data_IF_753881609737
#
_entry.id   IF_753881609737
#
_cell.length_a   1.000
_cell.length_b   1.000
_cell.length_c   1.000
_cell.angle_alpha   90.00
_cell.angle_beta   90.00
_cell.angle_gamma   90.00
#
_symmetry.space_group_name_H-M   'P 1'
#
loop_
_entity.id
_entity.type
_entity.pdbx_description
1 polymer ?
#
# COMPACT_ATOMS: atom_id res chain seq x y z
N UNK A 1 26.45 -32.27 -17.69
CA UNK A 1 25.56 -32.45 -18.80
C UNK A 1 24.50 -31.73 -19.01
N UNK A 2 24.23 -30.55 -18.32
CA UNK A 2 23.21 -29.65 -17.99
C UNK A 2 23.41 -28.29 -18.96
N UNK A 3 24.81 -27.99 -19.49
CA UNK A 3 24.60 -26.35 -19.97
C UNK A 3 24.50 -26.28 -22.11
N UNK A 4 24.06 -27.82 -22.51
CA UNK A 4 23.93 -27.51 -23.79
C UNK A 4 22.77 -26.96 -24.41
N UNK A 5 21.59 -26.32 -23.25
CA UNK A 5 20.35 -26.16 -24.60
C UNK A 5 19.75 -24.73 -24.47
N UNK A 6 20.95 -23.85 -24.25
CA UNK A 6 20.73 -22.51 -24.55
C UNK A 6 21.05 -21.90 -25.52
N UNK A 7 21.83 -22.78 -26.37
CA UNK A 7 22.42 -22.20 -27.94
C UNK A 7 21.86 -21.93 -29.04
N UNK A 8 20.21 -22.51 -29.03
CA UNK A 8 19.58 -22.42 -30.24
C UNK A 8 18.34 -21.47 -29.90
N UNK A 9 18.22 -20.70 -29.74
CA UNK A 9 17.48 -19.47 -29.80
C UNK A 9 17.84 -19.21 -30.67
N UNK A 10 17.46 -19.16 -32.35
CA UNK A 10 17.67 -18.05 -33.04
C UNK A 10 17.36 -16.54 -32.92
N UNK A 11 17.57 -15.78 -31.91
CA UNK A 11 16.70 -14.43 -31.94
C UNK A 11 16.60 -14.23 -33.62
N UNK A 12 15.53 -13.80 -33.97
CA UNK A 12 15.63 -13.02 -34.71
C UNK A 12 15.77 -11.65 -35.32
N UNK A 13 16.54 -11.61 -36.34
CA UNK A 13 17.60 -10.31 -36.36
C UNK A 13 17.11 -8.57 -36.27
N UNK A 14 15.49 -9.08 -36.35
CA UNK A 14 14.86 -7.70 -35.69
C UNK A 14 14.74 -7.34 -34.84
N UNK A 15 14.30 -8.52 -33.93
CA UNK A 15 14.69 -7.59 -32.53
C UNK A 15 15.21 -7.42 -31.98
N UNK A 16 14.70 -6.31 -31.85
CA UNK A 16 15.54 -5.41 -31.07
C UNK A 16 15.98 -6.13 -29.13
N UNK A 17 17.12 -5.95 -28.97
CA UNK A 17 17.44 -6.70 -27.73
C UNK A 17 17.04 -5.24 -26.77
N UNK A 18 16.85 -3.99 -26.92
CA UNK A 18 16.50 -2.72 -26.21
C UNK A 18 14.88 -2.90 -25.57
N UNK A 19 14.38 -3.64 -26.35
CA UNK A 19 12.98 -3.98 -26.65
C UNK A 19 12.83 -5.09 -25.11
N UNK A 20 13.76 -6.06 -25.43
CA UNK A 20 13.87 -7.35 -24.86
C UNK A 20 14.18 -6.90 -23.20
N UNK A 21 15.29 -5.94 -23.05
CA UNK A 21 15.81 -5.71 -22.10
C UNK A 21 14.76 -5.33 -21.17
N UNK A 22 14.00 -4.14 -22.13
CA UNK A 22 12.60 -3.32 -21.39
C UNK A 22 11.22 -4.35 -20.97
N UNK A 23 11.23 -5.12 -21.53
CA UNK A 23 10.13 -6.29 -20.96
C UNK A 23 10.59 -6.62 -20.18
N UNK A 24 12.13 -7.35 -19.82
CA UNK A 24 12.57 -8.62 -18.73
C UNK A 24 12.57 -7.27 -17.73
N UNK A 25 12.84 -6.70 -17.23
CA UNK A 25 12.55 -5.23 -16.66
C UNK A 25 11.67 -4.67 -16.19
N UNK A 26 10.67 -4.61 -16.61
CA UNK A 26 8.51 -4.82 -16.68
C UNK A 26 8.26 -5.27 -15.76
N UNK A 27 8.57 -6.90 -16.42
CA UNK A 27 7.83 -7.91 -15.59
C UNK A 27 8.84 -8.80 -14.19
N UNK A 28 10.35 -8.30 -14.42
CA UNK A 28 10.94 -8.02 -13.04
C UNK A 28 10.28 -7.10 -12.09
N UNK A 29 10.05 -5.82 -11.84
CA UNK A 29 8.86 -4.99 -11.44
C UNK A 29 7.80 -5.36 -10.85
N UNK A 30 7.24 -5.92 -12.10
CA UNK A 30 5.74 -6.36 -12.12
C UNK A 30 5.34 -7.33 -10.92
N UNK A 31 6.39 -8.44 -11.25
CA UNK A 31 6.94 -9.38 -10.11
C UNK A 31 7.34 -8.91 -8.78
N UNK A 32 8.20 -8.25 -8.69
CA UNK A 32 8.41 -7.53 -7.18
C UNK A 32 7.16 -7.31 -6.96
N UNK A 33 6.80 -6.42 -7.39
CA UNK A 33 5.01 -5.40 -6.59
C UNK A 33 4.44 -6.34 -5.86
N UNK A 34 4.30 -7.48 -6.88
CA UNK A 34 3.03 -8.47 -6.38
C UNK A 34 3.93 -9.07 -5.29
N UNK A 35 4.92 -9.46 -5.02
CA UNK A 35 5.61 -10.31 -4.12
C UNK A 35 5.13 -9.65 -2.92
N UNK A 36 6.08 -8.12 -2.76
CA UNK A 36 5.56 -6.94 -1.69
C UNK A 36 4.13 -7.06 -1.44
N UNK A 37 2.98 -7.04 -2.70
CA UNK A 37 2.27 -6.80 -2.01
C UNK A 37 1.46 -8.09 -1.28
N UNK A 38 2.04 -9.16 -1.47
CA UNK A 38 1.64 -9.93 -0.46
C UNK A 38 1.74 -9.93 0.98
N UNK A 39 3.21 -9.27 1.35
CA UNK A 39 3.40 -9.42 2.63
C UNK A 39 3.14 -8.25 3.32
N UNK A 40 2.20 -7.15 2.63
CA UNK A 40 1.59 -5.72 3.06
C UNK A 40 0.04 -5.67 3.18
N UNK A 41 -0.23 -4.72 4.15
CA UNK A 41 -1.57 -4.70 4.44
C UNK A 41 -1.81 -3.24 4.20
N UNK A 42 -2.67 -2.60 3.22
CA UNK A 42 -3.00 -1.28 3.23
C UNK A 42 -4.11 -0.78 3.33
N UNK A 43 -3.95 0.49 4.15
CA UNK A 43 -5.46 1.45 4.36
C UNK A 43 -5.25 2.42 3.62
N UNK A 44 -6.65 2.69 2.97
CA UNK A 44 -7.34 3.34 1.98
C UNK A 44 -8.46 4.06 2.69
N UNK A 45 -8.28 5.72 3.06
CA UNK A 45 -9.59 6.40 3.42
C UNK A 45 -10.34 7.25 2.43
N UNK A 46 -10.98 7.35 1.86
CA UNK A 46 -11.94 7.99 0.90
C UNK A 46 -12.82 8.73 1.74
N UNK A 47 -12.99 10.55 1.07
CA UNK A 47 -13.35 11.14 1.54
C UNK A 47 -14.94 11.42 1.01
N UNK A 48 -16.36 11.66 1.35
CA UNK A 48 -17.04 12.11 0.92
C UNK A 48 -17.03 12.87 0.00
N UNK A 49 -16.54 14.10 -0.05
CA UNK A 49 -16.67 15.00 -1.55
C UNK A 49 -14.59 15.71 -1.41
N UNK A 50 -14.76 16.50 -2.15
CA UNK A 50 -13.64 17.15 -2.15
C UNK A 50 -13.71 18.66 -0.54
N UNK A 51 -14.51 18.48 -0.66
CA UNK A 51 -14.59 20.09 0.14
C UNK A 51 -13.39 19.96 1.39
N UNK A 52 -13.28 21.06 1.79
CA UNK A 52 -12.15 21.38 3.26
C UNK A 52 -12.67 20.92 4.27
N UNK A 53 -13.99 20.64 4.84
CA UNK A 53 -14.53 20.08 5.69
C UNK A 53 -14.59 18.59 5.59
N UNK A 54 -15.14 17.92 4.44
CA UNK A 54 -14.93 16.59 4.30
C UNK A 54 -13.56 15.88 4.36
N UNK A 55 -12.56 16.90 3.66
CA UNK A 55 -10.87 16.22 3.76
C UNK A 55 -10.51 16.44 5.27
N UNK A 56 -10.94 17.80 5.95
CA UNK A 56 -10.68 17.28 7.45
C UNK A 56 -11.21 16.41 8.28
N UNK A 57 -12.38 15.94 8.04
CA UNK A 57 -13.45 14.75 7.94
C UNK A 57 -12.60 13.61 8.38
N UNK A 58 -12.39 13.24 7.30
CA UNK A 58 -11.44 11.95 6.78
C UNK A 58 -10.36 12.10 7.65
N UNK A 59 -9.42 13.10 7.79
CA UNK A 59 -8.09 12.96 8.72
C UNK A 59 -8.64 12.89 10.33
N UNK A 60 -9.35 13.13 10.65
CA UNK A 60 -10.27 12.68 11.91
C UNK A 60 -10.51 11.14 12.17
N UNK A 61 -10.92 10.73 11.29
CA UNK A 61 -11.88 9.63 10.53
C UNK A 61 -10.62 8.56 10.92
N UNK A 62 -9.45 8.79 9.62
CA UNK A 62 -7.98 8.00 9.52
C UNK A 62 -7.89 7.64 10.76
N UNK A 63 -7.30 8.93 11.38
CA UNK A 63 -6.99 8.79 12.84
C UNK A 63 -7.35 8.04 14.26
N UNK A 64 -8.45 8.17 14.21
CA UNK A 64 -9.56 7.28 14.98
C UNK A 64 -9.50 6.19 14.83
N UNK A 65 -9.36 5.94 13.46
CA UNK A 65 -9.06 4.51 12.54
C UNK A 65 -7.93 3.71 13.24
N UNK A 66 -6.88 4.24 12.89
CA UNK A 66 -5.50 4.14 12.80
C UNK A 66 -5.05 3.75 14.40
N UNK A 67 -5.87 4.48 15.45
CA UNK A 67 -5.34 4.26 16.76
C UNK A 67 -5.92 3.32 17.03
N UNK A 68 -7.32 3.18 16.76
CA UNK A 68 -8.31 1.59 16.82
C UNK A 68 -7.59 0.18 16.28
N UNK A 69 -6.62 0.41 15.14
CA UNK A 69 -5.87 -0.71 14.30
C UNK A 69 -4.98 -1.11 15.25
N UNK A 70 -4.04 0.15 16.08
CA UNK A 70 -2.89 -0.01 16.77
C UNK A 70 -3.10 -1.16 18.05
N UNK A 71 -4.17 -0.91 18.36
CA UNK A 71 -4.40 -2.15 19.33
C UNK A 71 -4.79 -4.00 18.56
N UNK A 72 -5.76 -3.30 17.79
CA UNK A 72 -5.99 -4.76 16.90
C UNK A 72 -4.66 -5.56 16.45
N UNK A 73 -3.50 -4.75 15.89
CA UNK A 73 -2.56 -5.74 15.22
C UNK A 73 -1.61 -5.55 16.41
N UNK A 74 -1.56 -5.21 17.11
CA UNK A 74 -0.43 -5.12 18.25
C UNK A 74 0.39 -6.77 18.76
N UNK A 75 -0.57 -7.68 18.12
CA UNK A 75 0.46 -8.82 19.10
C UNK A 75 0.40 -9.66 17.49
N UNK A 76 0.26 -9.04 16.21
CA UNK A 76 0.08 -9.72 15.03
C UNK A 76 2.02 -9.95 14.49
N UNK A 77 1.98 -11.33 14.47
CA UNK A 77 3.05 -11.61 13.47
C UNK A 77 3.48 -11.78 12.47
N UNK A 78 2.54 -11.83 11.64
CA UNK A 78 2.59 -12.05 10.09
C UNK A 78 1.45 -11.14 9.58
N UNK A 79 1.10 -10.66 7.97
CA UNK A 79 0.12 -10.21 7.03
C UNK A 79 -0.84 -10.98 6.91
N UNK A 80 -1.07 -12.31 7.33
CA UNK A 80 -2.30 -13.59 7.54
C UNK A 80 -2.76 -13.33 8.56
N UNK A 81 -2.47 -13.16 10.31
CA UNK A 81 -2.60 -12.53 11.30
C UNK A 81 -2.85 -11.09 10.90
N UNK A 82 -2.72 -9.95 10.76
CA UNK A 82 -3.37 -8.94 10.69
C UNK A 82 -4.67 -8.88 10.30
N UNK A 83 -4.37 -9.59 8.81
CA UNK A 83 -5.92 -9.82 8.07
C UNK A 83 -6.54 -10.54 8.66
N UNK A 84 -6.90 -11.45 8.91
CA UNK A 84 -7.93 -12.33 10.39
C UNK A 84 -7.82 -11.26 11.39
N UNK A 85 -7.80 -10.97 11.75
CA UNK A 85 -7.84 -9.65 13.58
C UNK A 85 -8.92 -8.48 11.96
N UNK A 86 -8.33 -7.79 11.28
CA UNK A 86 -9.05 -6.95 11.00
C UNK A 86 -10.48 -7.30 10.28
N UNK A 87 -10.24 -8.62 9.23
CA UNK A 87 -11.73 -9.23 8.83
C UNK A 87 -12.89 -9.40 10.05
N UNK A 88 -11.97 -9.89 10.89
CA UNK A 88 -13.30 -10.06 12.23
C UNK A 88 -14.02 -8.77 12.85
N UNK A 89 -13.43 -8.11 12.54
CA UNK A 89 -13.02 -6.54 13.40
C UNK A 89 -13.87 -5.27 12.13
N UNK A 90 -14.22 -5.63 10.99
CA UNK A 90 -14.75 -5.05 10.21
C UNK A 90 -16.44 -3.83 10.77
N UNK A 91 -17.07 -4.83 11.23
CA UNK A 91 -18.18 -3.89 12.21
C UNK A 91 -17.34 -3.05 13.02
N UNK A 92 -16.48 -3.43 13.94
CA UNK A 92 -16.19 -2.15 15.07
C UNK A 92 -15.16 -1.43 14.17
N UNK A 93 -14.69 -1.41 12.95
CA UNK A 93 -13.94 -0.31 12.39
C UNK A 93 -14.64 0.62 12.03
N UNK A 94 -16.09 -0.09 11.23
CA UNK A 94 -17.16 1.36 10.40
C UNK A 94 -17.62 1.67 12.06
N UNK A 95 -18.07 1.13 13.24
CA UNK A 95 -18.22 1.65 14.27
C UNK A 95 -17.45 3.01 14.53
N UNK A 96 -16.07 2.85 14.89
CA UNK A 96 -15.46 3.68 15.08
C UNK A 96 -15.14 5.19 14.27
N UNK A 97 -16.13 4.36 12.95
CA UNK A 97 -15.38 5.76 12.47
C UNK A 97 -16.91 6.45 11.91
N UNK A 98 -17.94 6.20 12.06
CA UNK A 98 -19.28 6.30 12.43
C UNK A 98 -19.52 7.47 13.66
N UNK A 99 -18.36 6.94 14.36
CA UNK A 99 -18.63 7.41 16.06
C UNK A 99 -17.76 8.86 15.90
N UNK A 100 -16.78 8.98 15.00
CA UNK A 100 -15.88 9.95 14.59
C UNK A 100 -16.88 10.97 13.65
N UNK A 101 -17.17 10.25 12.88
CA UNK A 101 -18.45 11.82 11.76
C UNK A 101 -19.29 12.09 13.07
N UNK A 102 -19.84 11.52 13.63
CA UNK A 102 -21.04 11.72 14.40
C UNK A 102 -20.52 13.11 15.59
N UNK A 103 -19.71 12.76 16.16
CA UNK A 103 -18.66 13.53 17.21
C UNK A 103 -18.32 14.70 16.81
N UNK A 104 -17.89 14.53 15.44
CA UNK A 104 -18.13 15.90 14.48
C UNK A 104 -19.02 16.79 13.58
N UNK A 105 -20.48 16.38 14.10
CA UNK A 105 -22.13 16.70 13.25
C UNK A 105 -21.91 16.67 11.71
N UNK A 106 -21.53 14.92 11.65
CA UNK A 106 -22.09 14.45 10.39
C UNK A 106 -22.79 13.75 10.26
N UNK A 107 -23.88 13.11 9.30
CA UNK A 107 -24.90 12.62 9.32
C UNK A 107 -24.59 11.27 8.32
N UNK A 108 -23.80 11.30 7.23
CA UNK A 108 -23.79 10.10 6.48
C UNK A 108 -23.15 9.15 6.77
N UNK A 109 -23.37 7.97 6.16
CA UNK A 109 -22.98 6.91 6.32
C UNK A 109 -21.21 6.53 6.31
N UNK A 110 -20.16 6.03 6.98
CA UNK A 110 -19.10 4.62 6.73
C UNK A 110 -19.12 3.38 6.96
N UNK A 111 -18.78 2.86 5.47
CA UNK A 111 -18.46 1.44 5.11
C UNK A 111 -16.96 1.37 5.09
N UNK A 112 -16.63 0.23 5.72
CA UNK A 112 -15.26 -0.82 5.69
C UNK A 112 -15.09 -1.97 5.18
N UNK A 113 -14.19 -2.43 4.34
CA UNK A 113 -14.72 -3.49 3.25
C UNK A 113 -12.65 -3.75 3.57
N UNK A 114 -12.28 -5.01 3.37
CA UNK A 114 -10.92 -5.82 3.08
C UNK A 114 -10.97 -6.44 1.72
N UNK A 115 -10.35 -5.43 0.76
CA UNK A 115 -10.61 -5.94 -0.77
C UNK A 115 -9.19 -5.55 -1.41
N UNK A 116 -8.63 -6.08 -2.58
CA UNK A 116 -8.00 -5.32 -3.63
C UNK A 116 -8.04 -4.14 -3.71
N UNK A 117 -7.29 -3.29 -3.80
CA UNK A 117 -7.54 -1.88 -4.44
C UNK A 117 -6.23 -1.12 -4.91
N UNK A 118 -6.09 -0.65 -5.82
CA UNK A 118 -4.65 -0.19 -6.48
C UNK A 118 -4.08 1.13 -6.17
N UNK A 119 -3.09 1.13 -5.46
CA UNK A 119 -2.60 2.26 -5.25
C UNK A 119 -1.52 3.11 -5.73
N UNK A 120 -1.54 4.07 -6.24
CA UNK A 120 -0.50 4.64 -6.84
C UNK A 120 1.02 4.65 -6.07
N UNK A 121 2.05 5.25 -6.61
CA UNK A 121 3.58 5.30 -5.95
C UNK A 121 3.60 5.99 -4.90
N UNK A 122 3.81 5.59 -3.96
CA UNK A 122 3.93 6.43 -2.85
C UNK A 122 5.30 6.37 -1.40
N UNK A 123 5.41 7.40 -1.44
CA UNK A 123 6.44 7.67 -0.70
C UNK A 123 6.48 7.84 0.67
N UNK A 124 7.16 7.12 1.90
CA UNK A 124 7.20 7.24 3.16
C UNK A 124 8.44 7.49 3.41
N UNK A 125 8.96 8.43 4.16
CA UNK A 125 10.27 8.76 4.52
C UNK A 125 11.40 8.49 3.50
N UNK A 126 11.98 7.71 3.57
CA UNK A 126 13.05 7.21 2.59
C UNK A 126 12.74 5.89 2.24
N UNK A 127 11.36 5.81 1.98
CA UNK A 127 11.04 4.41 1.55
C UNK A 127 9.95 4.51 0.69
N UNK A 128 9.79 4.29 -0.71
CA UNK A 128 8.79 4.24 -1.83
C UNK A 128 8.38 3.50 -2.12
N UNK A 129 6.86 2.67 -2.09
CA UNK A 129 6.15 1.55 -2.59
C UNK A 129 5.61 1.55 -4.12
N UNK A 130 5.71 0.95 -4.84
CA UNK A 130 5.76 0.76 -6.55
C UNK A 130 4.25 0.89 -6.37
N UNK A 131 3.42 1.24 -7.37
CA UNK A 131 2.07 1.19 -7.87
C UNK A 131 1.54 -0.11 -8.04
N UNK A 132 0.46 -0.65 -7.64
CA UNK A 132 0.11 -1.86 -8.28
C UNK A 132 -1.59 -2.20 -7.17
N UNK A 133 -1.92 -3.49 -7.07
CA UNK A 133 -2.82 -3.73 -6.55
C UNK A 133 -2.04 -4.54 -4.83
N UNK A 134 -2.97 -3.83 -3.67
CA UNK A 134 -2.68 -4.19 -2.80
C UNK A 134 -3.70 -4.70 -2.20
N UNK A 135 -3.86 -5.77 -1.42
CA UNK A 135 -5.06 -6.29 -0.42
C UNK A 135 -5.32 -4.94 0.50
N UNK A 136 -6.18 -4.19 0.84
CA UNK A 136 -6.52 -2.79 1.61
C UNK A 136 -7.28 -3.04 2.56
N UNK A 137 -7.69 -2.54 3.92
CA UNK A 137 -8.70 -1.92 4.95
C UNK A 137 -9.18 -0.73 4.11
N UNK A 138 -10.13 -0.57 3.23
CA UNK A 138 -10.69 1.06 2.62
C UNK A 138 -12.34 1.12 3.56
N UNK A 139 -12.10 2.29 3.85
CA UNK A 139 -13.23 3.15 4.52
C UNK A 139 -13.52 4.21 3.84
N UNK A 140 -14.56 3.71 3.26
CA UNK A 140 -15.45 4.55 2.47
C UNK A 140 -16.49 5.84 3.42
N UNK A 141 -16.26 6.99 3.12
CA UNK A 141 -16.86 8.22 3.87
C UNK A 141 -18.42 8.73 2.77
N UNK A 142 -19.08 8.29 3.51
CA UNK A 142 -20.80 9.21 2.55
C UNK A 142 -20.23 8.57 0.98
N UNK A 143 -20.51 9.31 0.27
CA UNK A 143 -20.61 9.63 -1.24
C UNK A 143 -19.11 8.79 -1.89
N UNK A 144 -18.21 8.99 -1.19
CA UNK A 144 -16.84 8.44 -1.39
C UNK A 144 -15.98 8.62 -2.60
N UNK A 145 -16.90 10.59 -2.92
CA UNK A 145 -16.20 11.37 -4.21
C UNK A 145 -14.84 11.78 -3.92
N UNK A 146 -14.68 12.11 -3.13
CA UNK A 146 -13.27 12.59 -2.76
C UNK A 146 -12.18 12.32 -2.41
N UNK A 147 -11.11 13.00 -2.09
CA UNK A 147 -9.30 12.57 -2.48
C UNK A 147 -9.32 11.51 -1.35
N UNK A 148 -8.14 10.62 -1.58
CA UNK A 148 -7.84 9.46 -1.13
C UNK A 148 -6.37 9.97 -0.12
N UNK A 149 -7.15 9.62 1.18
CA UNK A 149 -6.05 8.75 2.07
C UNK A 149 -5.06 7.40 2.12
N UNK A 150 -3.97 7.42 1.95
CA UNK A 150 -3.22 6.24 1.29
C UNK A 150 -2.01 5.72 2.67
N UNK A 151 -2.46 4.47 3.17
CA UNK A 151 -0.89 4.16 4.01
C UNK A 151 -0.92 2.73 3.88
N UNK A 152 0.82 2.14 4.71
CA UNK A 152 0.72 1.01 4.83
C UNK A 152 0.24 0.73 6.30
N UNK A 153 -0.47 -0.31 6.59
CA UNK A 153 -1.27 -0.82 8.01
C UNK A 153 -0.47 -1.75 8.36
N UNK A 154 0.04 -2.36 7.90
CA UNK A 154 1.23 -3.60 8.69
C UNK A 154 1.90 -4.27 7.16
N UNK A 155 3.14 -4.15 7.84
CA UNK A 155 3.78 -3.60 9.02
C UNK A 155 3.73 -1.71 8.86
N UNK A 156 3.56 -1.88 10.08
CA UNK A 156 2.79 -0.33 10.58
C UNK A 156 3.76 0.91 10.24
N UNK A 157 3.25 1.53 8.68
CA UNK A 157 3.56 3.24 8.20
C UNK A 157 3.18 4.35 8.54
N UNK A 158 1.27 3.76 9.11
CA UNK A 158 0.36 4.73 9.22
C UNK A 158 0.89 5.85 10.49
N UNK A 159 1.87 5.86 11.06
CA UNK A 159 2.19 6.63 12.14
C UNK A 159 3.34 7.25 12.02
N UNK A 160 3.72 7.08 10.74
CA UNK A 160 5.22 7.96 9.86
C UNK A 160 4.20 9.62 9.36
N UNK A 161 4.80 10.57 10.25
CA UNK A 161 4.50 11.56 9.89
C UNK A 161 4.87 11.85 8.58
N UNK A 162 4.29 12.51 7.56
CA UNK A 162 4.77 13.12 6.23
C UNK A 162 5.33 14.17 6.65
N UNK A 163 6.22 14.15 7.84
CA UNK A 163 7.09 15.37 8.33
C UNK A 163 8.32 14.63 8.32
N UNK A 164 8.61 13.05 8.88
CA UNK A 164 9.66 12.14 9.04
C UNK A 164 10.24 12.02 7.97
N UNK A 165 11.58 12.32 7.77
CA UNK A 165 12.50 12.19 6.39
C UNK A 165 12.66 10.62 6.12
N UNK A 166 12.77 10.24 7.45
CA UNK A 166 13.13 8.32 7.54
C UNK A 166 11.97 7.36 8.11
N UNK A 167 11.95 6.80 7.92
CA UNK A 167 10.85 5.86 8.13
C UNK A 167 11.56 5.02 10.08
N UNK A 168 10.93 4.76 10.85
CA UNK A 168 11.12 4.89 12.38
C UNK A 168 12.36 3.01 11.67
N UNK A 169 13.11 3.16 13.10
CA UNK A 169 13.79 1.80 12.77
C UNK A 169 12.64 0.56 13.04
N UNK A 170 11.78 0.79 14.24
CA UNK A 170 11.26 -0.44 14.36
C UNK A 170 9.93 -0.87 12.87
N UNK A 171 9.32 0.18 12.58
CA UNK A 171 9.16 -0.50 11.00
C UNK A 171 9.68 -0.88 10.06
N UNK A 172 10.85 -0.40 9.69
CA UNK A 172 11.99 -0.77 8.91
C UNK A 172 12.71 -2.54 8.99
N UNK A 173 12.67 -2.84 10.49
CA UNK A 173 12.74 -4.26 10.89
C UNK A 173 11.69 -5.28 10.77
N UNK A 174 10.88 -4.66 10.92
CA UNK A 174 9.22 -5.56 10.49
C UNK A 174 8.98 -6.05 9.21
N UNK A 175 9.82 -4.65 8.16
CA UNK A 175 9.32 -4.67 7.01
C UNK A 175 10.30 -6.02 6.09
N UNK A 176 11.47 -5.92 6.93
CA UNK A 176 13.08 -7.14 6.76
C UNK A 176 12.50 -8.07 6.94
N UNK A 177 11.87 -8.38 8.36
CA UNK A 177 11.47 -9.82 8.33
C UNK A 177 10.41 -10.13 7.19
N UNK A 178 9.22 -9.54 6.81
CA UNK A 178 8.74 -9.79 6.00
C UNK A 178 9.05 -10.17 4.76
N UNK A 179 9.94 -8.87 4.01
CA UNK A 179 10.46 -8.87 2.63
C UNK A 179 11.81 -9.63 2.69
N UNK A 180 12.28 -10.18 1.49
CA UNK A 180 13.36 -10.54 1.22
C UNK A 180 14.43 -9.48 0.77
N UNK A 181 15.98 -9.39 1.11
CA UNK A 181 16.54 -8.19 1.04
C UNK A 181 16.32 -7.71 -0.23
N UNK A 182 16.51 -8.40 -1.35
CA UNK A 182 15.93 -8.03 -2.63
C UNK A 182 14.96 -6.91 -2.73
N UNK A 183 13.62 -7.18 -2.00
CA UNK A 183 12.36 -6.58 -2.18
C UNK A 183 12.62 -5.37 -0.97
N UNK A 184 13.19 -5.71 -0.25
CA UNK A 184 13.48 -4.62 0.57
C UNK A 184 14.33 -2.98 0.41
N UNK A 185 15.54 -3.37 -0.10
CA UNK A 185 16.17 -2.72 -0.73
C UNK A 185 15.77 -2.11 -2.10
N UNK A 186 14.44 -2.73 -2.64
CA UNK A 186 13.83 -2.07 -4.07
C UNK A 186 12.84 -1.22 -3.46
N UNK A 187 12.77 -1.03 -1.66
CA UNK A 187 11.69 -0.11 -1.40
C UNK A 187 12.66 1.05 -1.11
N UNK A 188 13.92 1.37 -0.89
CA UNK A 188 14.99 2.13 -0.51
C UNK A 188 15.73 2.70 -1.56
N UNK A 189 16.01 2.12 -2.99
CA UNK A 189 16.57 2.49 -4.04
C UNK A 189 15.43 3.63 -5.10
N UNK A 190 14.78 4.43 -4.84
CA UNK A 190 13.96 5.08 -5.53
C UNK A 190 14.01 5.47 -6.67
N UNK A 191 16.14 5.61 -6.85
CA UNK A 191 16.75 5.72 -8.44
C UNK A 191 16.74 4.63 -8.90
N UNK A 192 16.73 3.23 -8.60
CA UNK A 192 16.66 2.43 -9.45
C UNK A 192 15.63 1.65 -10.11
N UNK A 193 14.47 1.96 -9.52
CA UNK A 193 13.79 0.87 -9.87
C UNK A 193 12.33 1.50 -9.95
N UNK A 194 12.18 2.30 -10.15
CA UNK A 194 10.68 3.44 -10.49
C UNK A 194 10.77 4.53 -11.40
N UNK A 195 10.91 4.13 -12.48
CA UNK A 195 10.50 5.49 -13.69
C UNK A 195 9.27 5.44 -13.24
N UNK A 196 8.81 6.55 -12.35
CA UNK A 196 7.15 7.25 -12.61
C UNK A 196 6.97 7.45 -14.46
N UNK A 197 7.32 6.26 -14.78
CA UNK A 197 6.71 7.02 -16.57
C UNK A 197 5.04 7.26 -15.88
N UNK A 198 5.01 8.79 -15.87
CA UNK A 198 3.51 9.65 -16.41
C UNK A 198 3.42 9.54 -17.76
N UNK A 199 3.15 8.01 -18.15
CA UNK A 199 2.48 8.49 -19.79
C UNK A 199 0.67 8.80 -19.34
N UNK A 200 0.86 10.36 -19.13
CA UNK A 200 -0.39 10.72 -19.42
C UNK A 200 -0.91 11.00 -20.93
N UNK A 201 -1.62 10.08 -21.67
CA UNK A 201 -2.60 10.27 -22.48
C UNK A 201 -4.44 10.24 -21.88
#
# INVERSE_FOLDING_TARGET
>A
AREAWIASISVPSWLDWNIIFFYARQMRQNRMQKDIAKEILRLHVVANSDSKKDQALKMEVKEAVVTYLRGVMQDAESVDEARIQIQKRLPEIEAVAKEKMQQKGYSYDADATLSPCYFPVKTYGDMIFPAGEYEALKVNLGKSAGKNWWCVMYPTLCFVDSTYQIVPGESKEKLKKCLTEEEYNSLLDGENGIETSSLFI
#
